data_IF_855622097868
#
_entry.id   IF_855622097868
#
_cell.length_a   1.000
_cell.length_b   1.000
_cell.length_c   1.000
_cell.angle_alpha   90.00
_cell.angle_beta   90.00
_cell.angle_gamma   90.00
#
_symmetry.space_group_name_H-M   'P 1'
#
loop_
_entity.id
_entity.type
_entity.pdbx_description
1 polymer ?
#
# COMPACT_ATOMS: atom_id res chain seq x y z
N UNK A 1 -26.81 9.62 -9.23
CA UNK A 1 -26.21 9.46 -8.34
C UNK A 1 -25.36 8.45 -9.02
N UNK A 2 -24.17 8.91 -8.16
CA UNK A 2 -22.53 8.39 -8.33
C UNK A 2 -22.55 7.08 -7.63
N UNK A 3 -21.62 5.95 -8.44
CA UNK A 3 -21.72 4.92 -7.68
C UNK A 3 -20.15 5.44 -6.97
N UNK A 4 -20.53 5.34 -5.56
CA UNK A 4 -19.14 5.34 -4.97
C UNK A 4 -17.83 4.45 -5.60
N UNK A 5 -16.77 5.03 -5.08
CA UNK A 5 -15.53 3.49 -6.32
C UNK A 5 -14.97 3.07 -4.40
N UNK A 6 -15.68 2.09 -4.38
CA UNK A 6 -15.27 1.34 -3.09
C UNK A 6 -13.41 1.21 -3.17
N UNK A 7 -13.08 1.22 -1.84
CA UNK A 7 -11.66 0.93 -1.47
C UNK A 7 -10.97 0.15 -2.49
N UNK A 8 -10.08 0.67 -3.07
CA UNK A 8 -9.18 -0.05 -3.88
C UNK A 8 -7.91 -0.51 -2.84
N UNK A 9 -7.20 -1.56 -2.97
CA UNK A 9 -6.65 -2.45 -2.11
C UNK A 9 -5.68 -3.22 -2.97
N UNK A 10 -4.69 -2.39 -3.27
CA UNK A 10 -2.57 -3.62 -4.36
C UNK A 10 -2.48 -4.24 -3.03
N UNK A 11 -2.78 -5.45 -3.63
CA UNK A 11 -1.39 -6.90 -3.03
C UNK A 11 -0.23 -7.08 -3.66
N UNK A 12 0.61 -7.35 -2.84
CA UNK A 12 2.07 -8.20 -3.43
C UNK A 12 2.16 -9.53 -2.95
N UNK A 13 1.69 -10.43 -3.73
CA UNK A 13 1.88 -12.12 -3.67
C UNK A 13 3.67 -12.37 -3.43
N UNK A 14 4.12 -12.65 -2.41
CA UNK A 14 5.46 -13.64 -2.46
C UNK A 14 5.31 -14.72 -2.48
N UNK A 15 4.21 -15.60 -2.57
CA UNK A 15 4.14 -17.03 -2.96
C UNK A 15 3.39 -17.39 -4.01
N UNK A 16 3.59 -18.11 -5.15
CA UNK A 16 2.56 -18.49 -6.21
C UNK A 16 1.78 -19.24 -5.41
N UNK A 17 0.78 -19.28 -4.99
CA UNK A 17 -0.72 -20.33 -5.38
C UNK A 17 -1.06 -20.80 -6.45
N UNK A 18 -1.30 -21.76 -6.78
CA UNK A 18 -1.92 -22.69 -7.94
C UNK A 18 -3.37 -21.77 -8.65
N UNK A 19 -3.78 -21.07 -9.38
CA UNK A 19 -4.80 -20.62 -9.16
C UNK A 19 -5.87 -22.10 -9.39
N UNK A 20 -6.31 -22.54 -8.60
CA UNK A 20 -7.13 -23.60 -8.76
C UNK A 20 -7.79 -23.52 -7.05
N UNK A 21 -9.24 -22.80 -7.21
CA UNK A 21 -10.08 -22.69 -6.09
C UNK A 21 -9.81 -20.94 -5.89
N UNK A 22 -10.56 -20.24 -6.03
CA UNK A 22 -11.09 -19.17 -5.62
C UNK A 22 -11.19 -19.18 -3.55
N UNK A 23 -10.13 -18.79 -3.22
CA UNK A 23 -10.03 -18.64 -1.52
C UNK A 23 -10.84 -17.81 -0.83
N UNK A 24 -12.06 -18.19 -0.39
CA UNK A 24 -12.62 -17.81 0.49
C UNK A 24 -11.54 -16.85 1.69
N UNK A 25 -10.58 -16.73 1.90
CA UNK A 25 -10.20 -16.65 2.82
C UNK A 25 -9.50 -14.99 2.34
N UNK A 26 -9.51 -14.98 1.26
CA UNK A 26 -9.40 -13.34 0.28
C UNK A 26 -10.06 -12.76 0.25
N UNK A 27 -11.45 -13.26 -0.12
CA UNK A 27 -12.13 -11.39 0.04
C UNK A 27 -12.69 -10.79 1.23
N UNK A 28 -12.26 -11.42 2.45
CA UNK A 28 -12.75 -10.95 3.82
C UNK A 28 -11.95 -9.42 3.88
N UNK A 29 -10.76 -9.37 3.35
CA UNK A 29 -9.84 -7.97 3.78
C UNK A 29 -10.58 -6.84 3.61
N UNK A 30 -11.06 -6.99 1.66
CA UNK A 30 -11.80 -5.58 1.31
C UNK A 30 -13.09 -5.71 1.77
N UNK A 31 -14.27 -6.39 2.17
CA UNK A 31 -15.28 -6.39 3.01
C UNK A 31 -15.19 -6.03 4.47
N UNK A 32 -14.72 -6.23 5.05
CA UNK A 32 -14.18 -5.80 6.31
C UNK A 32 -13.62 -4.30 6.53
N UNK A 33 -13.23 -3.75 5.74
CA UNK A 33 -12.36 -2.44 5.61
C UNK A 33 -13.72 -1.75 5.01
N UNK A 34 -14.22 -1.81 4.20
CA UNK A 34 -15.37 -1.19 3.70
C UNK A 34 -16.53 -1.46 5.22
N UNK A 35 -16.49 -1.92 5.24
CA UNK A 35 -17.72 -2.61 7.04
C UNK A 35 -17.42 -1.51 7.81
N UNK A 36 -16.27 -1.64 8.33
CA UNK A 36 -15.80 -0.87 9.34
C UNK A 36 -16.26 0.75 8.93
N UNK A 37 -15.57 1.20 7.82
CA UNK A 37 -15.63 2.49 7.42
C UNK A 37 -17.60 3.04 6.94
N UNK A 38 -18.30 1.79 6.46
CA UNK A 38 -19.60 1.57 7.11
C UNK A 38 -20.54 2.46 8.37
N UNK A 39 -19.85 1.26 9.16
CA UNK A 39 -20.16 1.55 10.73
C UNK A 39 -20.02 2.45 11.10
N UNK A 40 -18.56 3.23 11.16
CA UNK A 40 -18.19 3.98 11.28
C UNK A 40 -19.67 5.21 11.03
N UNK A 41 -19.15 5.37 9.27
CA UNK A 41 -20.59 6.32 8.63
C UNK A 41 -21.93 6.20 9.89
N UNK A 42 -22.35 5.34 10.11
CA UNK A 42 -23.56 4.97 10.27
C UNK A 42 -23.74 5.70 12.02
N UNK A 43 -22.91 5.26 12.33
CA UNK A 43 -22.65 5.12 14.52
C UNK A 43 -22.98 6.88 14.04
N UNK A 44 -22.03 7.77 12.83
CA UNK A 44 -22.08 9.62 12.94
C UNK A 44 -23.72 9.39 12.82
N UNK A 45 -24.69 8.99 11.79
CA UNK A 45 -25.49 9.34 11.54
C UNK A 45 -27.07 9.06 12.73
N UNK A 46 -26.37 8.00 13.46
CA UNK A 46 -27.35 7.61 14.91
C UNK A 46 -27.43 8.78 15.73
N UNK A 47 -26.36 9.41 15.94
CA UNK A 47 -25.73 10.65 16.71
C UNK A 47 -25.89 11.82 16.53
N UNK A 48 -26.25 12.03 15.30
CA UNK A 48 -26.67 13.24 14.89
C UNK A 48 -28.19 13.95 14.97
N UNK A 49 -28.32 15.09 15.38
CA UNK A 49 -29.45 15.35 15.63
C UNK A 49 -29.92 15.89 13.96
N UNK A 50 -31.29 15.47 13.53
CA UNK A 50 -31.66 15.52 12.37
C UNK A 50 -30.85 17.11 10.97
N UNK A 51 -30.06 16.84 10.77
CA UNK A 51 -29.66 18.19 9.56
C UNK A 51 -29.48 17.69 8.15
N UNK A 52 -29.69 18.55 7.40
CA UNK A 52 -29.92 18.32 6.38
C UNK A 52 -28.90 17.69 5.33
N UNK A 53 -27.34 17.49 5.99
CA UNK A 53 -25.86 17.00 5.86
C UNK A 53 -25.75 16.30 5.85
N UNK A 54 -25.05 14.93 5.91
CA UNK A 54 -24.62 13.97 6.38
C UNK A 54 -23.73 14.05 7.26
N UNK A 55 -23.24 13.90 8.23
CA UNK A 55 -22.25 13.72 9.37
C UNK A 55 -21.04 13.23 8.55
N UNK A 56 -19.61 14.10 8.39
CA UNK A 56 -18.48 13.53 7.95
C UNK A 56 -17.47 12.94 9.48
N UNK A 57 -17.28 12.50 8.99
CA UNK A 57 -16.33 11.73 10.07
C UNK A 57 -14.73 12.58 10.05
N UNK A 58 -14.15 13.00 11.50
CA UNK A 58 -13.29 13.56 11.28
C UNK A 58 -12.16 12.45 11.02
N UNK A 59 -11.26 13.37 10.34
CA UNK A 59 -9.80 12.28 9.87
C UNK A 59 -9.31 11.68 10.86
N UNK A 60 -8.97 12.00 11.92
CA UNK A 60 -8.46 11.17 13.48
C UNK A 60 -9.29 10.21 13.31
N UNK A 61 -10.97 10.02 13.33
CA UNK A 61 -12.18 9.10 13.31
C UNK A 61 -11.51 8.00 11.78
N UNK A 62 -11.66 8.73 10.81
CA UNK A 62 -10.88 7.90 9.99
C UNK A 62 -9.43 6.78 10.06
N UNK A 63 -8.33 7.66 10.16
CA UNK A 63 -7.31 7.37 10.59
C UNK A 63 -7.10 6.08 11.84
N UNK A 64 -7.81 6.34 13.10
CA UNK A 64 -8.15 5.61 13.91
C UNK A 64 -9.10 4.29 13.28
N UNK A 65 -10.04 4.53 12.93
CA UNK A 65 -10.71 3.41 12.44
C UNK A 65 -10.37 2.23 11.20
N UNK A 66 -9.45 2.82 10.36
CA UNK A 66 -8.76 2.19 9.61
C UNK A 66 -7.31 1.62 10.16
N UNK A 67 -6.70 2.00 11.69
CA UNK A 67 -5.64 1.28 12.32
C UNK A 67 -6.48 0.27 13.05
N UNK A 68 -7.28 0.20 13.53
CA UNK A 68 -7.95 -0.73 14.56
C UNK A 68 -8.32 -1.56 13.74
N UNK A 69 -8.82 -1.40 12.37
CA UNK A 69 -9.15 -2.26 11.35
C UNK A 69 -8.11 -3.34 10.73
N UNK A 70 -6.88 -2.79 10.69
CA UNK A 70 -5.91 -3.56 10.07
C UNK A 70 -5.49 -4.53 11.07
N UNK A 71 -5.00 -3.62 12.71
CA UNK A 71 -4.78 -4.60 13.71
C UNK A 71 -5.95 -5.79 13.84
N UNK A 72 -6.98 -5.59 13.96
CA UNK A 72 -7.88 -7.06 14.25
C UNK A 72 -7.90 -7.66 13.00
N UNK A 73 -8.16 -7.31 11.75
CA UNK A 73 -8.06 -8.07 10.36
C UNK A 73 -6.72 -9.33 10.93
N UNK A 74 -5.33 -8.62 11.08
CA UNK A 74 -4.27 -9.31 11.05
C UNK A 74 -4.53 -10.43 12.21
N UNK A 75 -4.95 -10.03 13.40
CA UNK A 75 -5.20 -10.86 13.95
C UNK A 75 -5.98 -11.44 14.25
N UNK A 76 -6.93 -11.57 13.38
CA UNK A 76 -8.15 -12.74 12.66
C UNK A 76 -7.05 -13.67 12.02
N UNK A 77 -6.41 -12.76 10.94
CA UNK A 77 -5.93 -13.69 9.94
C UNK A 77 -4.78 -14.70 11.09
N UNK A 78 -4.12 -14.13 11.68
CA UNK A 78 -2.86 -15.20 13.06
C UNK A 78 -3.34 -16.19 13.77
N UNK A 79 -5.05 -15.54 14.48
CA UNK A 79 -5.22 -16.12 15.35
C UNK A 79 -6.29 -17.44 14.78
N UNK A 80 -6.78 -16.68 13.70
CA UNK A 80 -8.35 -17.52 13.61
C UNK A 80 -7.63 -18.81 12.68
N UNK A 81 -6.79 -18.75 12.20
CA UNK A 81 -6.10 -20.02 11.61
C UNK A 81 -5.34 -20.92 12.44
N UNK A 82 -5.01 -20.22 13.66
CA UNK A 82 -4.38 -21.21 14.82
C UNK A 82 -5.82 -22.38 15.91
N UNK A 83 -6.44 -21.58 16.09
CA UNK A 83 -8.13 -21.71 16.54
C UNK A 83 -8.44 -22.79 16.13
N UNK A 84 -8.51 -22.19 14.75
CA UNK A 84 -9.23 -23.69 13.26
C UNK A 84 -8.44 -25.08 13.42
N UNK A 85 -7.00 -24.77 13.46
CA UNK A 85 -6.13 -26.18 13.75
C UNK A 85 -5.97 -26.86 14.61
N UNK A 86 -6.30 -25.97 15.86
CA UNK A 86 -5.98 -26.76 17.39
C UNK A 86 -6.65 -27.48 17.99
N UNK A 87 -8.48 -26.76 16.92
CA UNK A 87 -9.90 -27.27 17.04
C UNK A 87 -9.78 -28.70 16.18
N UNK A 88 -9.46 -29.12 15.03
CA UNK A 88 -9.27 -30.06 14.65
C UNK A 88 -8.65 -31.15 14.45
N UNK A 89 -7.16 -30.87 15.54
CA UNK A 89 -6.38 -32.09 15.86
C UNK A 89 -6.39 -33.36 16.01
N UNK A 90 -7.68 -33.46 15.57
CA UNK A 90 -8.20 -35.34 15.87
C UNK A 90 -8.04 -36.08 14.71
N UNK A 91 -7.56 -35.39 13.51
CA UNK A 91 -8.02 -36.00 12.24
C UNK A 91 -6.71 -35.70 11.26
N UNK A 92 -5.26 -34.77 12.05
CA UNK A 92 -4.32 -34.83 11.21
C UNK A 92 -4.02 -33.30 10.93
N UNK A 93 -3.17 -33.17 11.29
CA UNK A 93 -2.88 -30.98 11.25
C UNK A 93 -3.01 -30.84 9.77
N UNK A 94 -3.80 -30.21 9.25
CA UNK A 94 -3.39 -29.91 7.80
C UNK A 94 -2.57 -27.96 7.90
N UNK A 95 -1.43 -28.24 7.70
CA UNK A 95 0.29 -27.75 7.95
C UNK A 95 -0.77 -26.21 6.84
N UNK A 96 -1.66 -26.91 5.72
CA UNK A 96 -1.86 -25.84 5.07
C UNK A 96 -2.78 -24.53 5.64
N UNK A 97 -3.48 -25.17 6.51
CA UNK A 97 -4.57 -24.25 7.03
C UNK A 97 -3.59 -22.87 7.68
N UNK A 98 -2.66 -22.80 8.75
CA UNK A 98 -1.68 -22.16 8.70
C UNK A 98 -1.37 -21.21 7.95
N UNK A 99 -1.12 -21.70 6.50
CA UNK A 99 -0.57 -20.73 5.63
C UNK A 99 -0.97 -19.70 5.48
N UNK A 100 -2.33 -19.20 5.84
CA UNK A 100 -2.85 -17.94 5.83
C UNK A 100 -2.16 -16.56 6.67
N UNK A 101 -1.50 -17.35 7.89
CA UNK A 101 -0.88 -16.72 9.24
C UNK A 101 0.79 -16.65 8.85
N UNK A 102 1.85 -17.98 8.28
CA UNK A 102 2.66 -17.47 7.83
C UNK A 102 2.99 -16.96 6.25
N UNK A 103 1.91 -16.65 5.44
CA UNK A 103 2.07 -15.91 4.48
C UNK A 103 2.53 -14.34 4.60
N UNK A 104 3.12 -13.60 4.41
CA UNK A 104 3.63 -12.20 4.83
C UNK A 104 2.44 -11.28 3.42
N UNK A 105 2.18 -10.30 3.70
CA UNK A 105 1.87 -9.29 2.77
C UNK A 105 1.53 -8.05 3.20
N UNK A 106 1.95 -6.88 2.13
CA UNK A 106 1.78 -6.01 2.27
C UNK A 106 0.45 -5.25 1.84
N UNK A 107 0.09 -4.16 2.32
CA UNK A 107 -1.06 -3.49 2.13
C UNK A 107 -1.29 -1.66 1.60
N UNK A 108 -1.49 -1.92 0.46
CA UNK A 108 -1.77 -0.17 0.08
C UNK A 108 -3.69 0.26 0.26
N UNK A 109 -4.09 0.86 0.86
CA UNK A 109 -5.27 1.36 0.77
C UNK A 109 -5.32 2.65 0.53
N UNK A 110 -6.54 3.00 -0.85
CA UNK A 110 -6.63 4.69 -0.20
C UNK A 110 -8.49 4.65 -0.04
N UNK A 111 -8.68 5.56 0.93
CA UNK A 111 -10.31 5.99 0.82
C UNK A 111 -10.45 7.36 0.20
N UNK A 112 -11.40 7.71 -0.37
CA UNK A 112 -11.70 8.97 -0.97
C UNK A 112 -13.07 8.96 -0.53
N UNK A 113 -12.98 10.28 -0.07
CA UNK A 113 -14.73 10.95 0.75
C UNK A 113 -15.08 11.72 0.37
N UNK A 114 -16.10 11.12 -1.40
CA UNK A 114 -16.45 12.59 -1.75
C UNK A 114 -17.05 13.59 -1.40
N UNK A 115 -17.51 13.44 0.04
CA UNK A 115 -18.08 15.09 0.59
C UNK A 115 -17.06 15.92 0.76
N UNK A 116 -16.11 15.43 1.97
CA UNK A 116 -14.96 16.30 2.39
C UNK A 116 -14.07 16.38 1.03
N UNK A 117 -14.01 15.95 -0.09
CA UNK A 117 -13.19 15.65 -0.90
C UNK A 117 -11.91 15.07 -0.61
N UNK A 118 -11.80 14.72 0.43
CA UNK A 118 -10.40 13.97 1.02
C UNK A 118 -10.15 12.96 1.34
N UNK A 119 -8.71 12.72 0.27
CA UNK A 119 -8.08 11.26 0.44
C UNK A 119 -7.46 11.11 1.74
N UNK A 120 -7.52 10.25 2.09
CA UNK A 120 -6.48 9.31 3.25
C UNK A 120 -5.99 7.84 2.60
N UNK A 121 -4.98 7.77 2.91
CA UNK A 121 -3.75 6.83 1.98
C UNK A 121 -3.31 5.91 3.50
N UNK A 122 -3.85 5.16 3.75
CA UNK A 122 -2.88 3.67 4.46
C UNK A 122 -1.94 3.14 3.90
N UNK A 123 -1.06 2.90 4.21
CA UNK A 123 0.25 1.54 3.87
C UNK A 123 0.75 1.02 5.03
N UNK A 124 0.70 -0.33 5.06
CA UNK A 124 1.33 -1.24 5.69
C UNK A 124 2.37 -1.99 4.74
N UNK A 125 4.03 -1.96 4.43
CA UNK A 125 4.84 -2.57 3.83
C UNK A 125 5.49 -1.55 3.27
N UNK A 126 6.04 -1.94 1.95
CA UNK A 126 6.80 -1.58 0.85
C UNK A 126 6.46 -0.82 -0.43
N UNK A 127 5.21 -0.79 -0.07
CA UNK A 127 4.23 -0.08 -1.39
C UNK A 127 4.50 1.11 -1.65
N UNK A 128 3.93 2.35 -2.37
CA UNK A 128 4.33 3.32 -2.59
C UNK A 128 2.73 3.88 -3.35
N UNK A 129 2.46 4.98 -2.72
CA UNK A 129 1.36 6.17 -3.19
C UNK A 129 1.47 7.23 -3.51
N UNK A 130 1.55 7.92 -4.64
CA UNK A 130 1.86 9.05 -5.36
C UNK A 130 0.75 9.95 -5.96
N UNK A 131 0.52 11.36 -5.49
CA UNK A 131 -0.85 11.95 -5.70
C UNK A 131 0.04 12.96 -6.76
N UNK A 132 -0.73 13.04 -8.22
CA UNK A 132 -0.22 14.24 -9.10
C UNK A 132 -0.94 15.26 -9.07
N UNK A 133 -0.49 16.10 -8.42
CA UNK A 133 -1.31 17.82 -8.17
C UNK A 133 -1.17 18.41 -9.72
N UNK A 134 -2.52 18.62 -10.43
CA UNK A 134 -2.24 19.53 -11.50
C UNK A 134 -2.21 21.13 -11.27
N UNK A 135 -1.15 21.39 -11.38
CA UNK A 135 -0.92 23.15 -11.77
C UNK A 135 -0.96 23.72 -12.90
N UNK A 136 -0.53 24.95 -13.30
CA UNK A 136 -0.02 25.54 -14.00
C UNK A 136 1.16 26.31 -13.67
N UNK A 137 2.14 26.53 -14.56
CA UNK A 137 3.45 27.15 -14.47
C UNK A 137 2.80 28.51 -14.98
N UNK A 138 4.00 29.39 -14.99
CA UNK A 138 4.28 30.81 -15.04
C UNK A 138 3.71 31.06 -16.53
N UNK A 139 3.64 30.49 -17.49
CA UNK A 139 3.86 30.06 -18.95
C UNK A 139 2.29 29.97 -19.22
N UNK A 140 1.53 29.81 -18.03
CA UNK A 140 -0.01 28.56 -18.42
C UNK A 140 0.18 27.28 -18.78
N UNK A 141 1.06 26.68 -18.98
CA UNK A 141 0.82 25.43 -19.46
C UNK A 141 0.72 24.61 -18.27
N UNK A 142 0.09 23.25 -18.52
CA UNK A 142 -0.35 22.48 -17.28
C UNK A 142 0.85 21.79 -17.06
N UNK A 143 1.01 21.68 -15.62
CA UNK A 143 2.35 20.59 -14.92
C UNK A 143 1.63 19.98 -13.90
N UNK A 144 2.20 18.76 -13.63
CA UNK A 144 1.67 18.09 -12.50
C UNK A 144 2.77 18.12 -11.39
N UNK A 145 2.17 18.80 -10.15
CA UNK A 145 3.26 18.86 -8.76
C UNK A 145 3.17 17.04 -8.41
N UNK A 146 4.65 16.44 -7.70
CA UNK A 146 4.65 15.63 -7.73
C UNK A 146 4.13 15.67 -5.91
N UNK A 147 3.51 14.83 -5.33
CA UNK A 147 3.25 15.08 -3.51
C UNK A 147 3.32 13.06 -3.46
N UNK A 148 4.44 12.26 -2.59
CA UNK A 148 4.13 11.58 -2.61
C UNK A 148 3.46 11.40 -1.29
N UNK A 149 2.95 10.00 -0.94
CA UNK A 149 1.21 10.26 -0.13
C UNK A 149 2.10 9.23 1.05
N UNK A 150 3.05 8.55 0.79
CA UNK A 150 3.44 7.14 1.62
C UNK A 150 4.70 7.29 1.78
N UNK A 151 5.48 6.85 2.75
CA UNK A 151 6.78 6.44 2.88
C UNK A 151 6.94 4.67 2.83
N UNK A 152 8.07 4.22 2.06
CA UNK A 152 8.19 2.75 2.28
C UNK A 152 8.49 2.39 4.09
N UNK A 153 7.73 1.60 4.35
CA UNK A 153 7.94 0.84 5.35
C UNK A 153 9.18 -0.56 5.34
N UNK A 154 10.14 -0.51 5.25
CA UNK A 154 11.44 -1.55 4.71
C UNK A 154 12.63 -0.95 5.53
N UNK A 155 13.64 -1.93 5.37
CA UNK A 155 15.04 -1.99 6.36
C UNK A 155 15.79 -0.19 6.19
N UNK A 156 15.86 -0.11 5.07
CA UNK A 156 16.24 1.24 3.97
C UNK A 156 15.48 2.49 5.08
N UNK A 157 14.59 2.26 5.64
CA UNK A 157 13.51 3.45 6.16
C UNK A 157 14.26 3.71 7.83
N UNK A 158 15.51 4.94 7.74
CA UNK A 158 15.72 4.89 9.51
C UNK A 158 15.17 5.13 10.33
N UNK A 159 13.68 5.75 9.81
CA UNK A 159 12.85 5.99 11.03
C UNK A 159 11.92 4.68 11.34
N UNK A 160 12.23 3.70 10.51
CA UNK A 160 11.51 2.44 11.00
C UNK A 160 12.52 1.35 11.66
N UNK A 161 13.64 1.75 10.97
CA UNK A 161 15.26 0.86 11.88
C UNK A 161 15.15 1.21 13.60
N UNK A 162 15.06 2.92 13.36
CA UNK A 162 14.87 3.50 15.03
C UNK A 162 13.49 3.02 16.09
N UNK A 163 12.19 2.89 15.10
CA UNK A 163 11.50 2.67 15.98
C UNK A 163 11.17 0.86 16.18
N UNK A 164 12.15 -0.25 15.38
CA UNK A 164 12.41 -1.49 15.57
C UNK A 164 13.11 -1.37 16.82
N UNK A 165 14.22 -0.70 16.32
CA UNK A 165 15.81 -1.16 17.86
C UNK A 165 15.54 -0.50 18.82
N UNK A 166 14.04 0.54 18.71
CA UNK A 166 14.26 0.75 20.09
C UNK A 166 13.31 0.10 20.96
N UNK A 167 12.44 -0.14 20.09
CA UNK A 167 11.25 -1.69 20.79
C UNK A 167 12.17 -2.89 21.48
N UNK A 168 12.93 -2.99 20.97
CA UNK A 168 13.90 -4.37 21.10
C UNK A 168 15.34 -4.14 21.45
N UNK A 169 15.54 -3.94 22.76
CA UNK A 169 16.95 -3.26 23.30
C UNK A 169 18.03 -4.36 23.26
N UNK A 170 18.91 -4.04 23.03
CA UNK A 170 20.00 -5.45 23.00
C UNK A 170 20.13 -6.42 21.72
N UNK A 171 19.17 -6.22 20.85
CA UNK A 171 18.63 -6.77 19.62
C UNK A 171 18.83 -5.94 18.19
N UNK A 172 19.58 -6.62 17.24
CA UNK A 172 19.66 -5.73 15.96
C UNK A 172 18.21 -6.04 14.88
N UNK A 173 17.31 -5.63 14.91
CA UNK A 173 16.26 -5.68 14.68
C UNK A 173 16.29 -5.21 13.09
N UNK A 174 16.51 -4.20 13.25
CA UNK A 174 16.57 -4.08 11.29
C UNK A 174 18.58 -3.67 11.63
N UNK A 175 19.26 -3.58 10.53
CA UNK A 175 20.61 -3.59 10.45
C UNK A 175 20.93 -3.70 8.92
N UNK A 176 21.59 -2.61 8.24
CA UNK A 176 22.15 -2.12 7.35
C UNK A 176 21.03 -2.94 5.80
N UNK A 177 20.05 -2.50 6.39
CA UNK A 177 18.88 -2.80 5.24
C UNK A 177 18.07 -4.02 5.59
N UNK A 178 18.47 -4.92 6.65
CA UNK A 178 17.84 -5.81 6.52
C UNK A 178 17.20 -6.39 8.19
N UNK A 179 15.91 -6.67 7.48
CA UNK A 179 14.73 -6.61 8.83
C UNK A 179 14.88 -8.40 9.24
N UNK A 180 14.55 -8.37 10.77
CA UNK A 180 14.35 -10.09 11.23
C UNK A 180 13.14 -10.24 10.94
N UNK A 181 13.06 -11.18 10.11
CA UNK A 181 12.14 -12.38 8.81
C UNK A 181 12.10 -11.69 7.44
N UNK A 182 12.75 -10.67 7.28
CA UNK A 182 12.84 -10.40 5.93
C UNK A 182 12.11 -9.70 5.32
N UNK A 183 11.86 -8.66 4.17
CA UNK A 183 10.94 -8.01 3.24
C UNK A 183 10.53 -6.42 4.42
N UNK A 184 9.21 -5.92 4.33
CA UNK A 184 8.86 -4.95 5.25
C UNK A 184 9.57 -4.90 6.68
N UNK A 185 9.34 -3.87 7.13
CA UNK A 185 9.04 -3.70 8.58
C UNK A 185 7.71 -3.59 9.16
N UNK A 186 6.54 -3.67 8.65
CA UNK A 186 5.27 -3.90 8.79
C UNK A 186 4.92 -4.62 7.27
N UNK A 187 3.64 -5.74 7.75
CA UNK A 187 3.09 -6.42 7.30
C UNK A 187 1.82 -7.22 7.87
N UNK A 188 0.92 -7.86 7.20
CA UNK A 188 0.00 -8.48 7.09
C UNK A 188 0.75 -10.11 7.31
N UNK A 189 -0.33 -10.33 8.61
CA UNK A 189 0.32 -12.38 8.57
C UNK A 189 1.90 -12.30 8.97
N UNK A 190 2.66 -12.54 8.28
CA UNK A 190 4.40 -13.23 9.06
C UNK A 190 4.32 -13.64 10.60
N UNK A 191 3.32 -14.39 10.78
CA UNK A 191 2.95 -14.80 12.53
C UNK A 191 3.97 -15.08 12.77
N UNK A 192 4.93 -15.92 12.30
CA UNK A 192 6.55 -16.35 13.13
C UNK A 192 7.04 -15.47 14.01
N UNK A 193 7.10 -14.08 13.35
CA UNK A 193 7.74 -12.95 13.80
C UNK A 193 6.62 -12.00 14.89
N UNK A 194 5.22 -12.23 15.30
CA UNK A 194 4.55 -12.01 15.62
C UNK A 194 3.64 -12.41 16.51
N UNK A 195 3.42 -13.61 16.43
CA UNK A 195 2.99 -14.67 17.67
C UNK A 195 3.67 -15.20 19.29
N UNK A 196 3.47 -14.25 19.74
CA UNK A 196 3.66 -14.47 21.90
C UNK A 196 4.28 -15.83 21.88
N UNK A 197 4.79 -16.24 22.83
CA UNK A 197 5.24 -17.36 23.35
C UNK A 197 4.56 -18.40 23.65
N UNK A 198 3.16 -18.36 24.23
CA UNK A 198 1.96 -19.07 24.36
C UNK A 198 1.64 -19.69 23.31
N UNK A 199 1.31 -18.97 22.13
CA UNK A 199 0.97 -19.24 20.68
C UNK A 199 1.73 -20.13 20.55
N UNK A 200 3.17 -19.71 20.43
CA UNK A 200 3.90 -20.85 19.83
C UNK A 200 4.46 -21.85 20.56
N UNK A 201 4.12 -22.23 22.10
CA UNK A 201 4.18 -23.19 22.51
C UNK A 201 3.12 -24.30 22.66
N UNK A 202 2.01 -23.05 22.31
CA UNK A 202 0.83 -24.87 22.12
C UNK A 202 1.05 -25.28 20.47
N UNK A 203 0.90 -24.62 19.12
CA UNK A 203 1.86 -24.72 18.30
C UNK A 203 2.47 -26.17 18.31
N UNK A 204 4.12 -26.08 19.04
CA UNK A 204 5.13 -26.47 19.28
C UNK A 204 4.44 -27.92 19.90
N UNK A 205 3.65 -27.93 20.84
CA UNK A 205 3.34 -28.90 21.68
C UNK A 205 2.00 -30.10 21.06
N UNK A 206 1.63 -29.08 19.68
CA UNK A 206 0.47 -30.08 18.95
C UNK A 206 1.54 -30.27 17.41
N UNK A 207 2.72 -30.18 17.27
CA UNK A 207 3.36 -30.27 16.55
C UNK A 207 2.76 -29.92 15.01
N UNK A 208 2.86 -28.93 15.30
CA UNK A 208 1.93 -27.80 14.17
C UNK A 208 3.11 -26.71 13.87
N UNK A 209 2.84 -26.57 11.89
CA UNK A 209 3.72 -25.16 12.09
C UNK A 209 4.82 -25.43 11.62
N UNK A 210 5.46 -24.26 11.04
CA UNK A 210 7.17 -24.09 10.88
C UNK A 210 7.87 -24.35 12.36
N UNK A 211 9.08 -24.51 12.56
CA UNK A 211 9.58 -24.33 13.57
C UNK A 211 9.96 -22.53 13.79
N UNK A 212 9.96 -22.22 15.17
CA UNK A 212 10.27 -20.46 15.04
C UNK A 212 11.64 -20.61 14.78
N UNK A 213 12.03 -19.23 13.79
CA UNK A 213 13.77 -18.93 13.68
C UNK A 213 13.65 -18.67 15.28
N UNK A 214 15.77 -18.80 15.07
CA UNK A 214 16.51 -18.92 16.60
C UNK A 214 16.71 -17.24 16.70
N UNK A 215 16.72 -16.38 15.61
CA UNK A 215 16.49 -14.57 15.80
C UNK A 215 14.96 -14.62 16.17
N UNK A 216 13.85 -15.19 16.45
CA UNK A 216 12.82 -14.80 17.56
C UNK A 216 13.43 -14.44 18.77
N UNK A 217 13.74 -13.79 19.15
CA UNK A 217 13.79 -13.60 20.75
C UNK A 217 12.84 -12.80 21.34
N UNK A 218 12.15 -11.57 21.16
CA UNK A 218 11.21 -10.64 21.71
C UNK A 218 10.40 -10.47 20.98
N UNK A 219 9.25 -11.39 20.49
CA UNK A 219 8.48 -11.16 19.26
C UNK A 219 6.93 -10.20 20.14
N UNK A 220 6.61 -9.00 20.04
CA UNK A 220 5.97 -8.96 18.20
C UNK A 220 7.03 -7.82 17.46
N UNK A 221 7.41 -8.57 16.34
CA UNK A 221 8.94 -7.75 15.71
C UNK A 221 7.48 -6.75 14.67
N UNK A 222 7.19 -6.92 13.99
CA UNK A 222 6.13 -7.10 13.10
C UNK A 222 4.93 -6.59 13.42
N UNK A 223 4.30 -5.61 12.48
CA UNK A 223 3.20 -5.13 12.81
C UNK A 223 1.90 -4.63 11.32
N UNK A 224 1.13 -4.91 11.53
CA UNK A 224 -0.19 -5.04 10.64
C UNK A 224 -0.69 -3.23 10.61
N UNK A 225 -0.01 -2.51 11.56
CA UNK A 225 -0.35 -0.90 12.01
C UNK A 225 0.01 -0.12 10.96
N UNK A 226 -1.50 0.31 10.04
CA UNK A 226 -0.85 1.28 8.97
C UNK A 226 -0.79 2.58 9.43
N UNK A 227 0.85 3.46 8.88
CA UNK A 227 0.72 4.74 8.45
C UNK A 227 -0.14 5.32 7.79
N UNK A 228 -1.10 6.42 7.74
CA UNK A 228 -2.22 6.71 7.56
C UNK A 228 -1.81 8.35 6.81
N UNK A 229 -1.74 8.54 5.93
CA UNK A 229 -1.92 9.91 5.36
C UNK A 229 -2.80 10.56 4.77
N UNK A 230 -2.99 11.90 4.86
CA UNK A 230 -4.38 12.15 4.18
C UNK A 230 -4.30 14.00 3.46
N UNK A 231 -4.68 14.17 2.34
CA UNK A 231 -4.93 15.39 1.24
C UNK A 231 -5.95 15.57 0.86
N UNK A 232 -6.58 17.00 1.03
CA UNK A 232 -7.68 17.21 -0.10
C UNK A 232 -7.33 17.46 -1.58
N UNK A 233 -8.28 16.45 -2.31
CA UNK A 233 -8.09 16.36 -3.52
C UNK A 233 -8.28 18.20 -4.26
N UNK A 234 -7.85 18.10 -5.62
CA UNK A 234 -8.04 19.05 -6.20
C UNK A 234 -8.65 18.49 -7.59
N UNK A 235 -9.20 19.06 -8.48
CA UNK A 235 -9.78 19.03 -9.77
C UNK A 235 -8.99 18.40 -10.69
N UNK A 236 -8.46 17.49 -11.65
CA UNK A 236 -7.74 16.98 -12.39
C UNK A 236 -6.11 16.36 -11.38
N UNK A 237 -6.46 16.31 -10.51
CA UNK A 237 -5.47 15.45 -9.63
C UNK A 237 -5.42 14.18 -10.04
N UNK A 238 -4.49 13.41 -9.78
CA UNK A 238 -4.53 11.39 -10.08
C UNK A 238 -3.68 11.39 -8.64
N UNK A 239 -4.34 9.65 -8.27
CA UNK A 239 -3.31 8.96 -7.32
C UNK A 239 -2.81 7.98 -8.08
N UNK A 240 -1.33 7.55 -8.08
CA UNK A 240 -0.76 6.45 -8.39
C UNK A 240 -0.28 5.36 -7.52
N UNK A 241 -0.75 4.28 -7.39
CA UNK A 241 -0.51 3.06 -6.21
C UNK A 241 0.17 2.02 -7.14
N UNK A 242 1.33 2.08 -6.65
CA UNK A 242 2.09 0.46 -6.49
C UNK A 242 2.82 -0.34 -6.23
N UNK A 243 3.22 -1.24 -6.32
CA UNK A 243 3.80 -2.08 -5.17
C UNK A 243 5.57 -1.87 -5.46
N UNK A 244 6.36 -2.29 -4.58
CA UNK A 244 7.49 -2.12 -4.59
C UNK A 244 8.42 -2.49 -5.94
N UNK A 245 7.99 -3.37 -6.22
CA UNK A 245 8.62 -3.78 -8.03
C UNK A 245 8.08 -2.10 -8.93
N UNK A 246 7.56 -2.10 -8.49
CA UNK A 246 7.20 -0.99 -9.94
C UNK A 246 8.17 0.60 -9.59
N UNK A 247 8.31 0.78 -8.01
CA UNK A 247 8.59 2.18 -7.39
C UNK A 247 10.58 1.69 -7.25
N UNK A 248 11.10 0.43 -7.36
CA UNK A 248 12.46 -0.13 -8.06
C UNK A 248 12.37 0.33 -9.08
N UNK A 249 11.76 0.87 -10.36
CA UNK A 249 12.42 1.34 -11.25
C UNK A 249 11.95 2.35 -12.13
N UNK A 250 10.89 3.18 -11.05
CA UNK A 250 10.64 4.16 -11.53
C UNK A 250 10.50 5.28 -10.32
N UNK A 251 10.83 6.23 -10.42
CA UNK A 251 11.36 7.31 -9.39
C UNK A 251 9.71 8.40 -9.49
N UNK A 252 8.98 9.01 -8.23
CA UNK A 252 7.59 9.11 -8.28
C UNK A 252 7.57 10.41 -9.24
N UNK A 253 8.62 11.71 -9.69
CA UNK A 253 8.62 12.23 -10.65
C UNK A 253 8.60 11.29 -12.21
N UNK A 254 9.21 10.71 -12.63
CA UNK A 254 9.46 9.61 -13.79
C UNK A 254 7.45 8.91 -13.64
N UNK A 255 6.90 9.09 -12.77
CA UNK A 255 5.53 7.87 -12.62
C UNK A 255 4.63 8.89 -13.23
N UNK A 256 4.64 10.18 -12.26
CA UNK A 256 4.06 11.13 -12.15
C UNK A 256 4.01 12.03 -14.09
N UNK A 257 5.65 11.67 -14.58
CA UNK A 257 5.46 12.67 -15.93
C UNK A 257 4.81 12.03 -17.10
N UNK A 258 5.03 10.06 -16.33
CA UNK A 258 4.71 9.12 -17.07
C UNK A 258 3.37 9.57 -17.30
N UNK A 259 2.18 9.71 -16.63
CA UNK A 259 0.42 10.07 -16.25
C UNK A 259 0.72 11.17 -17.04
N UNK A 260 1.19 12.19 -16.93
CA UNK A 260 1.42 13.72 -17.69
C UNK A 260 1.41 13.26 -18.78
N UNK A 261 2.15 12.55 -19.37
CA UNK A 261 2.37 12.53 -20.83
C UNK A 261 1.45 11.96 -21.76
N UNK A 262 1.01 10.63 -20.96
CA UNK A 262 -0.06 10.18 -21.32
C UNK A 262 -1.48 11.18 -21.85
N UNK A 263 -2.04 11.59 -20.87
CA UNK A 263 -2.94 12.81 -20.71
C UNK A 263 -2.98 13.77 -21.64
N UNK A 264 -1.00 13.89 -21.92
CA UNK A 264 -1.49 15.14 -22.89
C UNK A 264 -1.84 14.64 -24.61
N UNK A 265 -1.14 13.46 -24.41
CA UNK A 265 -1.69 12.67 -25.63
C UNK A 265 -3.13 11.94 -25.98
N UNK A 266 -4.16 11.91 -25.05
CA UNK A 266 -5.25 11.58 -25.05
C UNK A 266 -6.16 13.07 -25.78
N UNK A 267 -5.48 14.30 -25.05
CA UNK A 267 -6.13 15.51 -25.35
C UNK A 267 -5.77 15.81 -26.72
N UNK A 268 -4.24 15.54 -27.29
CA UNK A 268 -3.93 15.69 -28.86
C UNK A 268 -5.22 14.89 -29.82
N UNK A 269 -5.38 13.90 -29.43
CA UNK A 269 -6.11 12.59 -30.00
C UNK A 269 -7.78 13.26 -30.01
N UNK A 270 -7.94 14.15 -29.23
CA UNK A 270 -8.80 14.50 -29.57
C UNK A 270 -9.27 15.65 -30.11
N UNK A 271 -7.91 16.41 -30.07
CA UNK A 271 -8.59 18.15 -31.06
C UNK A 271 -7.67 18.94 -30.25
N UNK A 272 -7.17 18.54 -29.24
CA UNK A 272 -6.86 20.09 -28.25
C UNK A 272 -5.33 20.19 -28.45
N UNK A 273 -5.47 21.42 -28.69
CA UNK A 273 -3.55 21.68 -28.11
C UNK A 273 -3.30 22.03 -26.74
N UNK A 274 -2.67 21.00 -25.96
CA UNK A 274 -2.20 21.01 -24.93
C UNK A 274 -0.65 20.84 -24.46
N UNK A 275 0.41 21.30 -24.21
CA UNK A 275 1.43 21.10 -23.49
C UNK A 275 1.99 20.75 -21.86
N UNK A 276 2.38 19.36 -21.42
CA UNK A 276 2.26 19.01 -20.65
C UNK A 276 3.90 19.07 -19.75
N UNK A 277 4.23 19.42 -18.83
CA UNK A 277 5.76 19.34 -18.08
C UNK A 277 5.94 18.52 -16.58
N UNK A 278 6.28 17.98 -16.45
CA UNK A 278 6.47 17.32 -14.80
C UNK A 278 7.12 19.03 -14.17
N UNK A 279 6.15 19.33 -13.02
CA UNK A 279 7.41 20.08 -12.25
C UNK A 279 7.81 19.27 -10.94
N UNK A 280 9.28 19.69 -10.71
CA UNK A 280 9.79 19.46 -9.37
C UNK A 280 8.86 20.16 -8.30
N UNK A 281 8.82 18.99 -7.14
CA UNK A 281 8.09 19.68 -5.79
C UNK A 281 9.43 20.47 -4.97
N UNK A 282 9.08 21.34 -3.98
CA UNK A 282 9.66 22.29 -3.50
C UNK A 282 10.21 21.59 -1.64
N UNK A 283 9.40 20.16 -1.78
CA UNK A 283 9.45 19.26 -0.98
C UNK A 283 10.91 18.44 -0.53
N UNK A 284 11.85 18.16 -1.44
CA UNK A 284 12.83 17.43 -1.17
C UNK A 284 14.07 18.64 -0.76
N UNK A 285 13.62 18.44 0.82
CA UNK A 285 14.93 18.98 1.40
C UNK A 285 16.14 18.24 1.72
N UNK A 286 16.08 17.14 1.02
CA UNK A 286 17.13 16.01 1.11
C UNK A 286 17.62 15.55 -0.30
N UNK A 287 17.38 15.66 -1.24
CA UNK A 287 18.16 15.51 -2.43
C UNK A 287 18.51 16.88 -3.29
N UNK A 288 19.95 17.21 -3.62
CA UNK A 288 20.36 17.90 -4.95
C UNK A 288 19.26 17.43 -5.59
N UNK A 289 19.40 19.32 -6.30
CA UNK A 289 18.55 19.60 -7.53
C UNK A 289 18.98 19.11 -9.13
N UNK A 290 18.65 17.63 -9.10
CA UNK A 290 18.24 17.15 -10.73
C UNK A 290 17.20 17.75 -11.06
N UNK A 291 17.81 18.46 -11.81
CA UNK A 291 17.08 18.91 -13.30
C UNK A 291 16.28 17.44 -13.71
N UNK A 292 15.37 16.75 -14.02
CA UNK A 292 14.84 16.10 -14.03
C UNK A 292 14.36 15.90 -15.77
N UNK A 293 15.67 15.86 -16.02
CA UNK A 293 15.48 15.58 -18.06
C UNK A 293 14.97 14.04 -17.83
N UNK A 294 13.45 14.21 -18.19
CA UNK A 294 12.86 13.65 -18.86
C UNK A 294 13.82 12.74 -19.85
N UNK A 295 13.90 11.09 -19.64
CA UNK A 295 14.68 10.62 -20.52
C UNK A 295 13.65 10.49 -21.81
N UNK A 296 14.09 11.36 -22.32
CA UNK A 296 12.47 11.51 -23.13
C UNK A 296 12.82 10.83 -24.81
N UNK A 297 13.83 10.36 -24.50
CA UNK A 297 14.08 9.15 -26.07
C UNK A 297 13.48 7.72 -25.80
N UNK A 298 13.53 7.45 -24.75
CA UNK A 298 13.16 6.13 -24.26
C UNK A 298 11.58 5.66 -23.45
N UNK A 299 11.04 6.74 -23.40
CA UNK A 299 9.57 6.24 -22.97
C UNK A 299 8.40 6.31 -23.76
N UNK A 300 7.79 5.63 -23.91
CA UNK A 300 6.79 4.96 -25.26
C UNK A 300 5.63 5.55 -24.77
N UNK A 301 4.43 6.21 -25.35
CA UNK A 301 2.95 6.24 -24.92
C UNK A 301 2.54 5.92 -25.93
N UNK A 302 2.25 4.41 -26.01
CA UNK A 302 1.35 3.64 -27.24
C UNK A 302 0.36 3.03 -26.21
N UNK A 303 0.22 2.74 -24.99
CA UNK A 303 -0.86 2.17 -24.58
C UNK A 303 -2.19 3.10 -24.22
N UNK A 304 -3.33 2.36 -24.30
CA UNK A 304 -4.89 2.66 -24.16
C UNK A 304 -4.78 3.40 -22.45
N UNK A 305 -4.53 2.03 -21.79
CA UNK A 305 -4.50 2.05 -20.38
C UNK A 305 -3.28 2.60 -19.76
N UNK A 306 -3.63 3.68 -18.76
CA UNK A 306 -2.51 4.51 -18.40
C UNK A 306 -1.79 3.42 -16.94
N UNK A 307 -2.20 2.33 -16.46
CA UNK A 307 -1.50 1.79 -15.65
C UNK A 307 -0.55 0.85 -16.46
N UNK A 308 -1.10 0.02 -17.50
CA UNK A 308 -0.28 -0.38 -18.59
C UNK A 308 0.83 0.58 -19.11
N UNK A 309 0.45 2.03 -19.54
CA UNK A 309 1.89 2.88 -19.77
C UNK A 309 2.73 2.90 -18.95
N UNK A 310 2.25 2.71 -17.74
CA UNK A 310 3.21 3.13 -16.53
C UNK A 310 4.37 1.90 -16.58
N UNK A 311 3.33 0.11 -16.23
CA UNK A 311 4.05 -1.17 -15.94
C UNK A 311 5.08 -1.32 -17.42
N UNK A 312 5.12 -0.49 -18.75
CA UNK A 312 5.54 -1.10 -19.68
C UNK A 312 7.26 -0.27 -19.74
N UNK A 313 6.93 0.91 -19.26
CA UNK A 313 7.86 2.44 -18.88
C UNK A 313 8.48 1.76 -17.73
N UNK A 314 8.07 0.92 -16.81
CA UNK A 314 8.98 0.72 -15.51
C UNK A 314 9.96 -0.77 -15.87
N UNK A 315 9.77 -1.83 -17.02
CA UNK A 315 9.94 -2.61 -17.26
C UNK A 315 11.31 -2.29 -18.27
N UNK A 316 10.75 -0.99 -19.28
CA UNK A 316 11.67 -0.54 -20.33
C UNK A 316 12.98 0.09 -20.01
N UNK A 317 13.18 0.62 -18.59
CA UNK A 317 14.24 1.00 -18.41
C UNK A 317 15.80 0.46 -18.24
N UNK A 318 17.10 1.01 -18.87
CA UNK A 318 18.14 0.61 -18.79
C UNK A 318 18.69 0.85 -17.52
N UNK A 319 18.16 -0.17 -16.86
CA UNK A 319 19.56 -0.05 -15.40
C UNK A 319 20.34 -1.20 -15.09
N UNK A 320 21.79 -1.33 -15.02
CA UNK A 320 22.20 -2.54 -14.93
C UNK A 320 22.39 -2.72 -12.96
N UNK A 321 22.47 -4.13 -12.85
CA UNK A 321 22.80 -4.26 -11.60
C UNK A 321 21.76 -4.57 -10.58
N UNK A 322 21.30 -5.98 -11.09
CA UNK A 322 20.69 -7.20 -9.95
C UNK A 322 19.35 -6.70 -9.21
N UNK A 323 17.96 -6.66 -10.38
CA UNK A 323 17.25 -6.53 -9.57
C UNK A 323 17.04 -8.14 -9.33
N UNK A 324 16.32 -8.69 -8.63
CA UNK A 324 15.96 -9.90 -8.02
C UNK A 324 14.75 -9.94 -8.85
N UNK A 325 14.44 -10.39 -9.85
CA UNK A 325 13.66 -10.29 -11.13
C UNK A 325 12.42 -11.55 -10.66
N UNK A 326 12.82 -12.63 -9.72
CA UNK A 326 12.07 -13.65 -10.01
C UNK A 326 10.67 -13.76 -8.74
N UNK A 327 10.04 -12.83 -7.65
CA UNK A 327 9.24 -13.26 -6.91
C UNK A 327 7.95 -12.17 -6.44
N UNK A 328 8.59 -10.90 -7.04
CA UNK A 328 7.28 -10.22 -6.40
C UNK A 328 6.55 -9.79 -7.69
N UNK A 329 5.19 -9.11 -7.55
CA UNK A 329 4.01 -8.89 -7.93
C UNK A 329 4.20 -7.36 -8.68
N UNK A 330 4.47 -7.26 -9.67
CA UNK A 330 4.15 -6.07 -10.67
C UNK A 330 2.75 -5.56 -10.67
N UNK A 331 2.72 -4.79 -9.93
CA UNK A 331 0.77 -4.20 -9.72
C UNK A 331 1.20 -2.64 -9.98
N UNK A 332 0.07 -1.72 -10.60
CA UNK A 332 0.16 -0.46 -10.78
C UNK A 332 -1.30 -0.37 -10.55
N UNK A 333 -1.90 0.54 -9.80
CA UNK A 333 -3.63 1.29 -10.25
C UNK A 333 -3.20 2.57 -9.95
N UNK A 334 -3.63 3.67 -10.85
CA UNK A 334 -4.24 4.78 -11.37
C UNK A 334 -5.56 5.57 -11.36
N UNK A 335 -5.80 6.36 -10.58
CA UNK A 335 -7.40 7.10 -10.15
C UNK A 335 -7.23 8.28 -10.74
N UNK A 336 -7.84 8.75 -11.09
CA UNK A 336 -8.31 9.68 -12.04
C UNK A 336 -9.26 10.56 -11.19
N UNK A 337 -9.46 11.92 -10.19
CA UNK A 337 -10.45 12.73 -9.46
C UNK A 337 -10.99 13.52 -11.02
N UNK A 338 -12.19 13.65 -10.51
CA UNK A 338 -12.82 14.19 -11.30
C UNK A 338 -12.73 15.87 -11.39
N UNK A 339 -12.66 16.35 -12.79
CA UNK A 339 -12.82 17.91 -13.10
C UNK A 339 -14.16 18.32 -12.97
N UNK A 340 -14.60 18.71 -11.65
CA UNK A 340 -15.86 19.45 -11.78
C UNK A 340 -15.59 20.71 -12.24
#
# INVERSE_FOLDING_TARGET
>A
MGSDPGPVICRNDRSCWEPTRESTAMTRPKSLVGGALVDLYSRLHENSPAQDTPPTPSSDDIERTLKDTFKRLDRDIMHGSVDAVLSNSAGGADADALAPAHSGSSALLSFYDSHSRTLHVALTGDSRAVLGRRTRNKDGDVVYQVQVMTVEQDGDNLAEEYRLNARHPGEAVVYNGRVVGGGPTRSFGDALYKWDSVTRGQLQQASIGKPTPSDVLTPPYLTAEPEVTSTTVQPGDFLIMGTRAMWDRLTSEEAVGLVGMWLDKGVREQGGRRRVKPAVSPNDCLATPLAVGIRSESYRSEDRNVAMHLLRNSMSGDIGTQADTTKNGLTATVVFFAED
#
